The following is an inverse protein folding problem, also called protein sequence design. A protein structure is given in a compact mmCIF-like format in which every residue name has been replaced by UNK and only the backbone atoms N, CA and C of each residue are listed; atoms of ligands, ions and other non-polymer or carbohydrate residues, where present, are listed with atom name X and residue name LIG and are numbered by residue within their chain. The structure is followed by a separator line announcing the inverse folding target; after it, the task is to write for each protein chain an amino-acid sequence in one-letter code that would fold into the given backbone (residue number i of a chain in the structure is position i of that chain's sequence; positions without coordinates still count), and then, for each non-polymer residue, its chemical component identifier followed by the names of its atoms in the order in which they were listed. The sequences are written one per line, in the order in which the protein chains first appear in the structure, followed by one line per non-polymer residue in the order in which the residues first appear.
data_IF_416666523982
#
_entry.id   IF_416666523982
#
_cell.length_a   1.000
_cell.length_b   1.000
_cell.length_c   1.000
_cell.angle_alpha   90.00
_cell.angle_beta   90.00
_cell.angle_gamma   90.00
#
_symmetry.space_group_name_H-M   'P 1'
#
loop_
_entity.id
_entity.type
_entity.pdbx_description
1 polymer ?
#
# COMPACT_ATOMS: atom_id res chain seq x y z
N UNK A 1 13.83 0.50 -18.82
CA UNK A 1 13.92 1.30 -18.01
C UNK A 1 13.80 0.88 -16.71
N UNK A 2 14.34 1.25 -15.17
CA UNK A 2 15.00 0.70 -14.46
C UNK A 2 13.10 0.85 -13.42
N UNK A 3 12.55 0.00 -12.78
CA UNK A 3 11.43 -0.53 -12.09
C UNK A 3 11.49 1.32 -11.41
N UNK A 4 9.98 1.26 -11.26
CA UNK A 4 9.51 2.67 -10.34
C UNK A 4 8.49 2.40 -9.30
N UNK A 5 8.73 3.06 -8.00
CA UNK A 5 8.08 2.42 -6.82
C UNK A 5 6.99 3.86 -6.83
N UNK A 6 5.43 3.60 -7.24
CA UNK A 6 4.97 4.44 -6.64
C UNK A 6 4.38 4.21 -5.36
N UNK A 7 4.21 5.10 -4.56
CA UNK A 7 3.55 5.48 -3.53
C UNK A 7 2.43 6.23 -3.43
N UNK A 8 1.38 5.46 -2.72
CA UNK A 8 0.03 5.91 -3.26
C UNK A 8 -0.36 6.22 -1.38
N UNK A 9 -0.85 6.92 -1.33
CA UNK A 9 -1.56 7.64 0.19
C UNK A 9 -3.24 7.15 -0.23
N UNK A 10 -4.09 6.43 0.54
CA UNK A 10 -5.13 6.12 0.95
C UNK A 10 -5.97 7.34 0.41
N UNK A 11 -7.47 7.24 0.14
CA UNK A 11 -8.13 8.09 -0.58
C UNK A 11 -9.14 8.54 1.19
N UNK A 12 -9.89 9.45 1.16
CA UNK A 12 -10.71 9.99 1.77
C UNK A 12 -11.44 8.96 2.77
N UNK A 13 -11.03 8.96 3.98
CA UNK A 13 -11.80 7.64 4.91
C UNK A 13 -12.81 8.68 6.26
N UNK A 14 -13.60 8.22 6.76
CA UNK A 14 -14.66 8.69 8.00
C UNK A 14 -14.08 9.11 8.86
N UNK A 15 -13.19 8.94 9.42
CA UNK A 15 -12.10 9.64 10.66
C UNK A 15 -11.64 10.61 9.84
N UNK A 16 -11.55 11.24 8.62
CA UNK A 16 -10.57 11.73 8.28
C UNK A 16 -11.60 13.17 8.07
N UNK A 17 -12.77 13.11 7.93
CA UNK A 17 -13.93 14.14 8.14
C UNK A 17 -14.38 14.36 9.35
N UNK A 18 -15.20 13.30 10.11
CA UNK A 18 -15.34 13.64 11.52
C UNK A 18 -14.11 14.00 12.26
N UNK A 19 -12.89 13.97 11.84
CA UNK A 19 -12.21 13.97 13.29
C UNK A 19 -12.45 12.96 14.19
N UNK A 20 -12.93 11.89 14.82
CA UNK A 20 -13.23 10.75 15.05
C UNK A 20 -12.19 9.91 15.23
N UNK A 21 -11.30 10.24 15.61
CA UNK A 21 -10.08 8.51 15.74
C UNK A 21 -10.32 7.62 16.86
N UNK A 22 -11.38 7.67 17.52
CA UNK A 22 -12.18 6.68 18.30
C UNK A 22 -12.94 5.72 17.18
N UNK A 23 -13.43 6.23 15.91
CA UNK A 23 -13.71 4.41 15.31
C UNK A 23 -12.63 3.65 14.79
N UNK A 24 -12.55 2.15 14.64
CA UNK A 24 -11.73 1.75 14.34
C UNK A 24 -12.08 1.24 13.01
N UNK A 25 -10.50 1.30 12.38
CA UNK A 25 -10.39 0.67 10.88
C UNK A 25 -11.34 1.56 9.99
N UNK A 26 -11.89 2.63 10.03
CA UNK A 26 -12.87 3.72 9.17
C UNK A 26 -12.67 3.01 8.02
N UNK A 27 -13.37 3.13 7.31
CA UNK A 27 -13.97 2.88 5.56
C UNK A 27 -13.85 4.50 5.02
N UNK A 28 -13.66 4.01 3.59
CA UNK A 28 -13.56 5.16 2.92
C UNK A 28 -14.91 5.95 2.82
N UNK A 29 -14.84 7.13 2.95
CA UNK A 29 -16.16 8.07 2.05
C UNK A 29 -16.81 7.63 1.03
N UNK A 30 -17.84 8.43 0.36
CA UNK A 30 -18.49 8.78 -1.17
C UNK A 30 -17.54 9.40 -1.74
N UNK A 31 -16.84 10.63 -1.33
CA UNK A 31 -16.05 11.18 -1.56
C UNK A 31 -14.22 10.60 -2.28
N UNK A 32 -14.12 9.68 -0.83
CA UNK A 32 -13.10 8.60 -0.98
C UNK A 32 -13.25 8.10 -2.60
N UNK A 33 -14.50 7.68 -2.59
CA UNK A 33 -14.92 6.82 -3.85
C UNK A 33 -14.58 7.40 -5.35
N UNK A 34 -14.81 8.64 -5.41
CA UNK A 34 -14.71 9.45 -6.36
C UNK A 34 -13.07 10.08 -6.73
N UNK A 35 -12.43 10.05 -5.06
CA UNK A 35 -11.55 10.25 -5.11
C UNK A 35 -10.51 8.81 -5.82
N UNK A 36 -10.81 7.70 -5.31
CA UNK A 36 -10.08 6.75 -6.13
C UNK A 36 -10.97 6.65 -7.57
N UNK A 37 -12.11 6.54 -7.71
CA UNK A 37 -12.23 7.06 -9.70
C UNK A 37 -11.11 7.71 -10.48
N UNK A 38 -10.79 8.90 -9.75
CA UNK A 38 -9.64 9.78 -10.88
C UNK A 38 -8.80 9.36 -10.28
N UNK A 39 -8.39 8.82 -9.04
CA UNK A 39 -6.58 8.14 -9.30
C UNK A 39 -6.64 6.94 -10.38
N UNK A 40 -8.04 6.16 -10.39
CA UNK A 40 -7.85 5.14 -11.39
C UNK A 40 -8.07 6.13 -13.10
N UNK A 41 -8.25 7.34 -12.91
CA UNK A 41 -7.92 7.67 -14.26
C UNK A 41 -6.52 8.18 -14.95
N UNK A 42 -5.89 9.17 -13.76
CA UNK A 42 -5.06 10.23 -13.74
C UNK A 42 -3.54 9.18 -13.71
N UNK A 43 -3.78 8.07 -13.61
CA UNK A 43 -2.58 7.22 -12.76
C UNK A 43 -2.12 6.49 -14.08
N UNK A 44 -0.51 7.32 -14.70
CA UNK A 44 -0.31 7.51 -16.21
C UNK A 44 0.66 5.78 -16.15
N UNK A 45 0.94 5.00 -15.19
CA UNK A 45 2.10 3.54 -15.61
C UNK A 45 1.01 2.45 -14.76
N UNK A 46 -0.43 2.51 -15.39
CA UNK A 46 -1.09 0.97 -15.38
C UNK A 46 -0.36 -0.02 -15.86
N UNK A 47 0.31 0.30 -17.37
CA UNK A 47 0.79 -1.20 -17.61
C UNK A 47 2.12 -1.54 -17.48
N UNK A 48 2.98 -0.62 -16.36
CA UNK A 48 4.32 -1.12 -16.04
C UNK A 48 3.68 -1.58 -15.07
N UNK A 49 2.67 -1.93 -14.10
CA UNK A 49 2.77 -1.94 -12.07
C UNK A 49 2.64 -3.77 -12.49
N UNK A 50 3.55 -4.24 -12.22
CA UNK A 50 3.75 -5.68 -11.55
C UNK A 50 2.98 -6.15 -10.06
N UNK A 51 2.77 -5.46 -9.41
CA UNK A 51 2.68 -5.60 -7.93
C UNK A 51 1.82 -4.06 -7.14
N UNK A 52 0.96 -4.60 -6.81
CA UNK A 52 -0.40 -3.81 -5.98
C UNK A 52 0.17 -4.21 -5.07
N UNK A 53 0.76 -3.46 -3.90
CA UNK A 53 1.05 -3.75 -2.19
C UNK A 53 0.25 -3.23 -1.35
N UNK A 54 -0.40 -3.71 -0.95
CA UNK A 54 -1.34 -2.22 0.47
C UNK A 54 -0.77 -2.79 1.53
N UNK A 55 -1.17 -1.83 2.33
CA UNK A 55 -1.81 -1.90 3.82
C UNK A 55 -2.71 -2.79 4.13
N UNK A 56 -2.37 -4.08 5.39
CA UNK A 56 -4.09 -4.21 5.87
C UNK A 56 -5.17 -3.73 5.97
N UNK A 57 -5.27 -2.28 6.43
CA UNK A 57 -6.30 -1.81 6.92
C UNK A 57 -7.34 -1.38 5.73
N UNK A 58 -8.76 -1.14 6.09
CA UNK A 58 -10.01 -1.61 5.31
C UNK A 58 -9.58 -0.53 4.15
N UNK A 59 -9.59 1.31 4.63
CA UNK A 59 -9.06 2.36 3.87
C UNK A 59 -8.17 1.86 2.93
N UNK A 60 -7.05 1.06 2.91
CA UNK A 60 -5.84 1.13 2.16
C UNK A 60 -6.53 0.02 0.98
N UNK A 61 -6.73 -1.02 1.74
CA UNK A 61 -7.49 -2.11 0.55
C UNK A 61 -8.71 -1.46 -0.35
N UNK A 62 -9.31 -0.75 0.14
CA UNK A 62 -10.64 -0.23 -0.78
C UNK A 62 -10.14 0.75 -1.53
N UNK A 63 -8.83 1.27 -1.30
CA UNK A 63 -7.89 2.37 -2.06
C UNK A 63 -7.37 1.87 -3.31
N UNK A 64 -6.72 0.28 -2.85
CA UNK A 64 -5.58 -0.17 -3.66
C UNK A 64 -6.83 -1.35 -5.05
N UNK A 65 -7.52 -1.89 -4.64
CA UNK A 65 -8.50 -1.99 -5.15
C UNK A 65 -9.55 -1.12 -5.94
N UNK A 66 -10.14 0.04 -5.74
CA UNK A 66 -11.30 0.73 -6.64
C UNK A 66 -9.80 1.43 -7.82
N UNK A 67 -8.41 1.67 -7.38
CA UNK A 67 -7.86 2.48 -7.80
C UNK A 67 -6.97 1.56 -9.09
N UNK A 68 -7.01 -0.07 -9.02
CA UNK A 68 -5.93 -0.81 -9.50
C UNK A 68 -6.68 -2.42 -9.83
N UNK A 69 -8.04 -2.48 -9.55
CA UNK A 69 -8.15 -3.63 -10.14
C UNK A 69 -8.45 -3.75 -11.82
N UNK A 70 -8.85 -2.79 -12.51
CA UNK A 70 -8.85 -3.27 -13.94
C UNK A 70 -7.67 -3.72 -14.42
N UNK A 71 -6.20 -3.54 -13.64
CA UNK A 71 -4.98 -3.94 -14.11
C UNK A 71 -4.42 -4.86 -13.40
N UNK A 72 -5.44 -5.92 -12.80
CA UNK A 72 -4.83 -7.27 -12.08
C UNK A 72 -5.08 -8.27 -12.96
N UNK A 73 -4.39 -9.18 -12.72
CA UNK A 73 -4.18 -10.03 -13.23
C UNK A 73 -5.57 -11.36 -13.33
N UNK A 74 -6.01 -11.75 -14.31
CA UNK A 74 -6.96 -12.70 -14.39
C UNK A 74 -6.95 -13.55 -13.65
N UNK A 75 -6.28 -14.28 -13.59
CA UNK A 75 -5.83 -15.38 -12.50
C UNK A 75 -6.18 -15.43 -11.10
N UNK A 76 -5.85 -14.24 -10.54
CA UNK A 76 -6.17 -13.70 -9.22
C UNK A 76 -7.49 -14.16 -8.97
N UNK A 77 -7.93 -15.22 -8.41
CA UNK A 77 -8.91 -16.27 -8.62
C UNK A 77 -10.68 -15.48 -8.21
N UNK A 78 -10.64 -14.08 -7.35
CA UNK A 78 -11.39 -13.47 -6.83
C UNK A 78 -11.66 -12.02 -7.32
N UNK A 79 -10.50 -11.28 -7.75
CA UNK A 79 -10.30 -9.95 -7.52
C UNK A 79 -10.01 -8.98 -9.23
N UNK A 80 -9.06 -9.89 -10.05
CA UNK A 80 -8.46 -9.80 -11.18
C UNK A 80 -10.41 -10.21 -11.79
N UNK A 81 -10.47 -11.19 -11.69
CA UNK A 81 -12.26 -12.11 -12.40
C UNK A 81 -12.21 -11.04 -13.57
N UNK A 82 -13.69 -10.87 -14.10
CA UNK A 82 -14.02 -10.61 -15.18
C UNK A 82 -13.61 -9.48 -15.98
N UNK A 83 -12.90 -8.54 -14.51
CA UNK A 83 -12.28 -7.40 -15.10
C UNK A 83 -10.92 -6.96 -15.11
N UNK A 84 -10.31 -8.28 -14.95
CA UNK A 84 -8.54 -8.44 -15.15
C UNK A 84 -7.86 -8.83 -15.99
N UNK A 85 -6.55 -8.45 -16.56
CA UNK A 85 -6.22 -8.64 -17.76
C UNK A 85 -4.80 -9.80 -17.56
N UNK A 86 -4.89 -10.64 -18.76
CA UNK A 86 -3.64 -11.33 -19.19
C UNK A 86 -2.33 -11.21 -18.91
N UNK A 87 -1.28 -11.62 -17.36
CA UNK A 87 -0.22 -11.19 -17.14
C UNK A 87 -0.15 -9.89 -16.88
N UNK A 88 -1.94 -9.87 -15.72
CA UNK A 88 -1.95 -8.36 -14.92
C UNK A 88 -0.44 -8.50 -13.80
N UNK A 89 -0.76 -7.54 -13.24
CA UNK A 89 -0.67 -7.00 -11.95
C UNK A 89 -1.31 -8.01 -10.49
N UNK A 90 -0.09 -8.36 -9.74
CA UNK A 90 -0.25 -9.18 -8.84
C UNK A 90 -0.67 -8.45 -7.71
N UNK A 91 -1.43 -8.67 -6.86
CA UNK A 91 -2.22 -8.25 -5.17
C UNK A 91 -1.86 -8.68 -4.07
N UNK A 92 -1.04 -7.73 -3.02
CA UNK A 92 -0.19 -8.31 -1.87
C UNK A 92 -0.54 -7.57 -0.59
N UNK A 93 -1.10 -8.07 0.12
CA UNK A 93 -1.31 -7.53 1.42
C UNK A 93 0.19 -7.40 2.71
N UNK A 94 0.62 -6.02 2.99
CA UNK A 94 1.96 -6.00 3.57
C UNK A 94 1.73 -5.41 5.03
N UNK A 95 2.06 -6.33 6.06
CA UNK A 95 1.77 -6.25 7.41
C UNK A 95 2.27 -4.40 7.77
N UNK A 96 3.75 -4.42 7.23
CA UNK A 96 4.57 -3.42 7.60
C UNK A 96 3.93 -1.95 7.67
N UNK A 97 3.06 -1.49 6.61
CA UNK A 97 2.80 -1.01 5.77
C UNK A 97 1.83 -0.10 6.62
N UNK A 98 1.59 -0.67 8.10
CA UNK A 98 0.69 0.29 8.72
C UNK A 98 0.94 1.90 9.62
N UNK A 99 0.00 2.33 9.92
CA UNK A 99 0.08 3.80 10.35
C UNK A 99 0.47 3.35 11.86
N UNK A 100 1.55 4.75 11.94
CA UNK A 100 2.60 4.21 13.21
C UNK A 100 2.33 4.56 14.50
N UNK A 101 1.12 5.32 14.49
CA UNK A 101 0.46 5.79 15.82
C UNK A 101 -0.70 4.03 16.47
N UNK A 102 -0.65 4.37 17.70
CA UNK A 102 -1.93 3.59 18.19
C UNK A 102 -3.32 4.07 18.39
N UNK A 103 -3.74 5.15 17.79
CA UNK A 103 -4.79 5.98 17.23
C UNK A 103 -5.85 4.56 16.84
N UNK A 104 -7.35 4.64 17.71
CA UNK A 104 -8.04 3.44 17.37
C UNK A 104 -8.30 3.98 15.92
N UNK A 105 -7.86 4.98 15.08
CA UNK A 105 -8.44 4.96 13.79
C UNK A 105 -7.68 4.01 12.87
N UNK A 106 -6.05 4.14 13.49
CA UNK A 106 -5.14 3.35 12.71
C UNK A 106 -4.65 2.10 13.48
N UNK A 107 -5.55 1.34 14.00
CA UNK A 107 -5.62 -0.15 14.19
C UNK A 107 -6.48 -1.11 13.13
N UNK A 108 -6.37 -1.88 12.43
CA UNK A 108 -6.87 -2.38 11.57
C UNK A 108 -7.88 -3.48 12.18
N UNK A 109 -8.59 -4.14 11.44
CA UNK A 109 -9.48 -4.82 11.76
C UNK A 109 -8.62 -6.22 11.68
N UNK A 110 -9.55 -7.67 12.81
CA UNK A 110 -9.23 -8.77 12.70
C UNK A 110 -9.32 -9.08 11.43
N UNK A 111 -8.31 -10.50 11.27
CA UNK A 111 -7.96 -10.91 9.78
C UNK A 111 -9.32 -11.76 9.10
N UNK A 112 -10.31 -12.44 10.11
CA UNK A 112 -11.08 -13.11 9.93
C UNK A 112 -12.18 -12.15 9.39
N UNK A 113 -12.76 -10.65 9.64
CA UNK A 113 -12.67 -9.39 9.49
C UNK A 113 -12.88 -9.43 8.14
N UNK A 114 -11.83 -8.89 7.69
CA UNK A 114 -10.57 -8.67 6.37
C UNK A 114 -11.16 -9.62 5.60
N UNK A 115 -11.41 -11.06 5.94
CA UNK A 115 -10.79 -11.96 5.31
C UNK A 115 -12.91 -12.56 4.57
N UNK A 116 -13.86 -11.84 5.34
CA UNK A 116 -15.02 -12.02 4.96
C UNK A 116 -15.45 -10.69 4.11
N UNK A 117 -14.73 -9.48 4.45
CA UNK A 117 -15.66 -8.37 3.29
C UNK A 117 -14.56 -8.50 2.38
N UNK A 118 -13.38 -8.61 1.82
CA UNK A 118 -12.46 -9.02 1.16
C UNK A 118 -12.27 -9.88 0.45
N UNK A 119 -13.34 -10.39 0.27
CA UNK A 119 -13.46 -12.25 0.03
C UNK A 119 -12.60 -12.35 -1.04
N UNK A 120 -11.24 -13.27 -1.13
CA UNK A 120 -10.51 -13.73 -1.92
C UNK A 120 -8.87 -12.56 -2.04
N UNK A 121 -8.92 -11.69 -1.08
CA UNK A 121 -7.31 -11.51 -0.91
C UNK A 121 -6.85 -12.70 0.17
N UNK A 122 -5.86 -12.92 0.29
CA UNK A 122 -4.81 -13.55 0.82
C UNK A 122 -4.18 -12.59 2.08
N UNK A 123 -5.02 -13.32 3.29
CA UNK A 123 -4.20 -12.49 4.66
C UNK A 123 -3.52 -13.51 5.46
N UNK A 124 -3.32 -14.45 5.04
CA UNK A 124 -2.53 -15.72 5.39
C UNK A 124 -1.56 -15.46 6.50
N UNK A 125 -0.43 -14.33 5.35
CA UNK A 125 1.03 -13.70 6.46
C UNK A 125 0.82 -12.65 7.21
N UNK A 126 -0.58 -12.44 7.46
CA UNK A 126 -0.73 -11.64 8.48
C UNK A 126 -0.23 -12.06 10.22
N UNK A 127 0.23 -11.69 10.74
CA UNK A 127 0.52 -11.98 12.11
C UNK A 127 -1.24 -12.08 13.13
N UNK A 128 -1.81 -13.24 14.13
CA UNK A 128 -2.79 -13.44 14.76
C UNK A 128 -2.81 -11.71 15.49
N UNK A 129 -1.65 -10.79 16.13
CA UNK A 129 -1.48 -9.94 16.54
C UNK A 129 -1.25 -8.41 15.87
N UNK A 130 -1.46 -8.61 14.28
CA UNK A 130 -1.19 -8.00 13.35
C UNK A 130 -0.98 -6.55 13.75
N UNK A 131 -2.57 -6.28 14.51
CA UNK A 131 -3.29 -5.07 14.92
C UNK A 131 -2.87 -4.19 15.80
N UNK A 132 -2.06 -5.10 16.94
CA UNK A 132 -1.21 -4.79 17.92
C UNK A 132 0.11 -3.47 17.53
N UNK A 133 0.48 -2.51 18.39
CA UNK A 133 1.02 -1.56 18.08
C UNK A 133 2.04 -1.36 19.11
N UNK A 134 3.06 -3.02 19.38
CA UNK A 134 3.93 -3.52 20.07
C UNK A 134 5.12 -3.76 19.31
N UNK A 135 5.95 -3.93 20.31
CA UNK A 135 7.40 -4.74 20.10
C UNK A 135 8.16 -4.14 18.35
N UNK A 136 7.80 -4.57 17.25
CA UNK A 136 7.91 -4.03 16.05
C UNK A 136 7.69 -2.71 15.62
N UNK A 137 5.77 -3.04 16.40
CA UNK A 137 5.37 -2.26 15.74
C UNK A 137 4.76 -1.01 16.82
N UNK A 138 5.74 -0.70 17.32
CA UNK A 138 5.05 -0.16 18.63
C UNK A 138 5.13 1.24 17.47
N UNK A 139 5.01 2.50 18.29
CA UNK A 139 5.06 3.89 18.01
C UNK A 139 6.48 4.57 18.57
N UNK A 140 7.37 4.14 18.34
CA UNK A 140 8.96 4.81 18.60
C UNK A 140 9.83 4.87 17.24
N UNK A 141 10.78 5.91 17.63
CA UNK A 141 11.49 6.06 16.46
C UNK A 141 11.96 5.27 15.97
N UNK A 142 12.98 4.33 16.56
CA UNK A 142 13.16 2.95 16.13
C UNK A 142 12.50 2.09 15.59
N UNK A 143 11.27 1.86 16.19
CA UNK A 143 10.96 1.35 15.42
C UNK A 143 9.96 1.17 13.70
N UNK A 144 9.79 2.74 14.10
CA UNK A 144 9.01 3.22 12.81
C UNK A 144 10.38 3.14 11.92
N UNK A 145 11.73 3.33 12.28
CA UNK A 145 12.94 3.81 11.20
C UNK A 145 13.15 1.99 10.61
N UNK A 146 12.87 1.08 11.79
CA UNK A 146 12.97 -0.30 11.26
C UNK A 146 11.81 -1.12 10.14
N UNK A 147 10.59 -0.53 10.69
CA UNK A 147 9.75 -1.05 9.74
C UNK A 147 10.10 -0.33 8.20
N UNK A 148 10.35 1.19 8.38
CA UNK A 148 10.99 1.78 7.06
C UNK A 148 11.71 1.16 6.34
N UNK A 149 13.02 0.36 6.87
CA UNK A 149 14.06 -0.71 6.08
C UNK A 149 13.28 -1.88 5.78
N UNK A 150 12.84 -2.39 6.42
CA UNK A 150 11.52 -3.49 6.22
C UNK A 150 10.85 -3.06 4.98
N UNK A 151 10.29 -2.61 5.03
CA UNK A 151 9.39 -1.88 3.90
C UNK A 151 10.23 -1.69 2.06
N UNK A 152 11.55 -1.04 2.77
CA UNK A 152 12.41 -0.94 1.50
C UNK A 152 13.28 -1.85 0.88
N UNK A 153 13.33 -3.03 2.24
CA UNK A 153 13.94 -4.30 1.69
C UNK A 153 13.01 -5.57 0.52
N UNK A 154 11.93 -5.32 1.35
CA UNK A 154 10.96 -5.80 0.79
C UNK A 154 10.68 -5.32 -1.24
N UNK A 155 10.38 -4.19 -0.82
CA UNK A 155 10.39 -3.18 -2.54
C UNK A 155 11.22 -4.11 -3.18
N UNK A 156 12.93 -3.73 -2.48
CA UNK A 156 14.18 -4.39 -3.06
C UNK A 156 13.68 -5.67 -3.83
N UNK A 157 13.11 -6.75 -2.94
CA UNK A 157 13.42 -8.14 -3.33
C UNK A 157 12.42 -8.44 -4.33
N UNK A 158 11.06 -7.12 -4.26
CA UNK A 158 9.91 -7.73 -5.33
C UNK A 158 10.56 -7.07 -7.08
N UNK A 159 11.35 -5.92 -6.93
CA UNK A 159 11.87 -5.21 -8.06
C UNK A 159 12.79 -6.33 -8.75
N UNK A 160 13.58 -6.85 -7.25
CA UNK A 160 14.60 -8.00 -8.44
C UNK A 160 14.46 -9.24 -8.48
N UNK A 161 12.74 -9.54 -8.17
CA UNK A 161 11.95 -10.84 -8.78
C UNK A 161 11.33 -10.47 -10.26
N UNK A 162 10.92 -9.24 -9.73
CA UNK A 162 10.00 -9.04 -11.67
C UNK A 162 10.75 -8.28 -12.58
N UNK A 163 12.15 -7.78 -11.63
CA UNK A 163 13.39 -7.88 -12.95
C UNK A 163 13.59 -9.51 -13.42
N UNK A 164 13.87 -10.58 -12.68
CA UNK A 164 14.53 -11.79 -12.84
C UNK A 164 13.51 -12.29 -13.91
N UNK A 165 12.27 -12.09 -13.67
CA UNK A 165 11.00 -12.96 -14.46
C UNK A 165 10.78 -12.05 -16.07
N UNK A 166 11.62 -11.06 -16.49
CA UNK A 166 11.52 -10.66 -17.34
C UNK A 166 10.45 -10.03 -18.39
N UNK A 167 9.53 -9.79 -17.74
CA UNK A 167 8.37 -9.16 -18.10
C UNK A 167 8.47 -7.86 -18.35
N UNK A 168 7.32 -7.47 -19.34
CA UNK A 168 7.30 -5.34 -19.23
C UNK A 168 6.93 -4.59 -18.01
N UNK A 169 5.82 -5.71 -17.24
CA UNK A 169 5.29 -4.76 -15.78
C UNK A 169 6.28 -5.50 -15.26
N UNK A 170 7.16 -4.56 -13.99
CA UNK A 170 8.25 -4.42 -13.27
C UNK A 170 8.10 -3.14 -12.03
N UNK A 171 6.77 -2.15 -12.13
CA UNK A 171 6.97 -1.05 -11.26
C UNK A 171 5.45 -1.77 -9.79
N UNK A 172 6.14 -0.96 -8.91
CA UNK A 172 5.18 -1.71 -7.90
C UNK A 172 4.59 -0.36 -7.38
N UNK A 173 2.90 -0.71 -6.87
CA UNK A 173 2.38 0.17 -6.43
C UNK A 173 2.32 -0.15 -4.78
N UNK A 174 2.61 0.88 -3.95
CA UNK A 174 2.60 0.96 -2.29
C UNK A 174 1.72 1.49 -2.11
N UNK A 175 0.45 0.89 -1.05
CA UNK A 175 -0.88 1.84 -0.87
C UNK A 175 -0.49 2.00 0.43
N UNK A 176 -0.79 3.22 1.01
CA UNK A 176 -0.52 3.05 2.99
C UNK A 176 -1.47 4.42 2.90
N UNK A 177 -0.67 5.28 3.87
CA UNK A 177 -1.01 6.27 4.86
C UNK A 177 -0.21 7.76 4.52
N UNK A 178 -0.54 8.46 5.31
CA UNK A 178 -0.37 10.06 5.27
C UNK A 178 1.51 9.70 5.82
N UNK A 179 1.53 9.02 6.70
CA UNK A 179 2.92 8.94 7.42
C UNK A 179 3.75 7.20 6.68
N UNK A 180 3.35 6.71 5.63
CA UNK A 180 4.21 5.99 4.85
C UNK A 180 5.24 6.42 3.74
N UNK A 181 4.88 7.28 3.70
CA UNK A 181 5.90 8.47 2.60
C UNK A 181 6.86 8.32 3.64
N UNK A 182 6.92 8.82 4.80
CA UNK A 182 7.69 10.16 5.76
C UNK A 182 8.91 8.46 6.11
N UNK A 183 8.28 7.12 6.75
CA UNK A 183 9.11 6.67 7.73
C UNK A 183 9.23 5.38 6.44
N UNK A 184 9.49 5.74 4.98
CA UNK A 184 9.41 4.74 3.79
C UNK A 184 10.66 5.09 3.34
N UNK A 185 10.78 6.87 3.25
CA UNK A 185 11.88 7.74 2.08
C UNK A 185 13.05 8.08 3.07
N UNK A 186 12.83 8.84 4.03
CA UNK A 186 12.83 9.41 5.32
C UNK A 186 13.35 10.91 4.87
N UNK A 187 12.58 11.35 4.18
CA UNK A 187 12.25 12.67 3.55
C UNK A 187 11.16 13.54 4.89
N UNK A 188 11.04 13.23 5.75
CA UNK A 188 10.44 13.81 6.68
C UNK A 188 9.13 13.44 6.11
N UNK A 189 8.10 14.63 7.46
CA UNK A 189 6.58 14.79 6.99
C UNK A 189 6.60 15.32 5.91
N UNK A 190 5.78 14.92 4.77
CA UNK A 190 5.80 15.72 3.37
C UNK A 190 3.92 15.72 3.56
N UNK A 191 3.37 16.18 3.78
CA UNK A 191 1.77 16.29 3.04
C UNK A 191 1.75 16.75 1.82
N UNK A 192 1.00 15.37 1.60
CA UNK A 192 0.45 14.74 0.33
C UNK A 192 -0.70 14.55 -0.15
N UNK A 193 -1.81 14.80 -1.38
CA UNK A 193 -2.97 14.31 -1.31
C UNK A 193 -3.45 13.14 -1.12
N UNK A 194 -4.65 12.76 -0.61
CA UNK A 194 -5.15 11.65 -0.24
C UNK A 194 -5.36 10.93 -1.92
N UNK A 195 -5.83 9.95 -2.30
CA UNK A 195 -5.24 9.24 -3.64
C UNK A 195 -4.36 10.05 -4.29
N UNK A 196 -3.28 10.51 -4.14
CA UNK A 196 -2.25 10.86 -4.44
C UNK A 196 -1.11 10.04 -4.45
N UNK A 197 -0.11 10.18 -5.73
CA UNK A 197 0.85 9.62 -5.63
C UNK A 197 2.24 10.44 -5.81
N UNK A 198 3.43 9.21 -5.65
CA UNK A 198 4.74 9.76 -6.09
C UNK A 198 5.84 8.66 -6.49
N UNK A 199 6.17 8.88 -7.40
CA UNK A 199 7.11 7.72 -8.23
C UNK A 199 8.46 7.71 -7.33
N UNK A 200 8.68 7.19 -7.43
CA UNK A 200 10.48 6.95 -6.90
C UNK A 200 11.34 6.13 -7.53
N UNK A 201 12.89 6.17 -7.39
CA UNK A 201 13.20 5.04 -7.57
C UNK A 201 13.85 4.24 -6.78
N UNK A 202 14.13 3.48 -6.72
CA UNK A 202 14.77 2.45 -5.56
C UNK A 202 16.77 2.02 -5.97
N UNK A 203 17.25 3.11 -4.93
CA UNK A 203 18.38 2.91 -4.88
C UNK A 203 19.48 2.18 -3.91
N UNK A 204 20.07 1.23 -4.34
CA UNK A 204 20.97 0.71 -3.47
C UNK A 204 22.01 1.32 -2.33
N UNK A 205 22.11 1.47 -1.10
CA UNK A 205 23.25 2.45 -0.26
C UNK A 205 23.63 1.84 0.43
N UNK A 206 24.64 2.13 1.65
CA UNK A 206 25.81 1.26 2.49
C UNK A 206 25.02 0.36 3.09
N UNK A 207 23.67 0.95 4.21
CA UNK A 207 23.04 0.82 4.36
C UNK A 207 21.44 0.03 4.64
N UNK A 208 21.46 -0.53 2.83
CA UNK A 208 20.08 -0.76 2.71
C UNK A 208 19.48 -0.16 1.09
N UNK A 209 18.28 -0.28 1.22
CA UNK A 209 18.02 1.00 0.19
C UNK A 209 17.39 2.32 0.42
N UNK A 210 17.47 3.08 -0.28
CA UNK A 210 16.60 4.68 -0.13
C UNK A 210 15.49 4.52 -1.52
N UNK A 211 14.94 5.01 -1.27
CA UNK A 211 13.94 5.89 -2.27
C UNK A 211 14.14 7.21 -2.70
N UNK A 212 14.08 7.33 -3.74
CA UNK A 212 14.41 9.08 -4.74
C UNK A 212 14.08 9.02 -5.64
N UNK A 213 13.21 10.17 -5.43
CA UNK A 213 11.90 11.03 -5.80
C UNK A 213 12.37 11.09 -7.51
N UNK A 214 11.02 10.32 -8.24
CA UNK A 214 11.28 11.12 -9.93
C UNK A 214 10.90 12.31 -10.22
N UNK A 215 11.47 13.39 -10.28
CA UNK A 215 10.92 14.48 -10.71
C UNK A 215 9.81 14.87 -12.15
#
# INVERSE_FOLDING_TARGET
MEPRIHLVRHAQSEHNVTHDRSQHDPPLTALGEQQISELAEKFPYHDQVAVILTSPLRRTIQTALGGFSHILDRTSPRIGGASGIENGAQFEIYQQVQPTNGMPCNVGSKREILEKEFAGLDFSELSDTWMLKEGFYADTEETVAERGKAVRNHLASLVEKYKAQGGERRDIVLVGHGDTRDYVTGEGKVDWPRAGWASFHLVKVADGHRLELIS
#
